data_IF_171450190357
#
_entry.id   IF_171450190357
#
_cell.length_a   1.000
_cell.length_b   1.000
_cell.length_c   1.000
_cell.angle_alpha   90.00
_cell.angle_beta   90.00
_cell.angle_gamma   90.00
#
_symmetry.space_group_name_H-M   'P 1'
#
loop_
_entity.id
_entity.type
_entity.pdbx_description
1 polymer ?
#
# COMPACT_ATOMS: atom_id res chain seq x y z
N UNK A 1 -1.08 14.75 -12.04
CA UNK A 1 -0.37 13.27 -12.17
C UNK A 1 0.96 13.58 -11.92
N UNK A 2 2.17 13.89 -13.04
CA UNK A 2 3.71 13.54 -12.95
C UNK A 2 3.85 14.24 -12.00
N UNK A 3 3.44 15.51 -11.15
CA UNK A 3 4.00 16.66 -9.92
C UNK A 3 3.79 15.31 -8.94
N UNK A 4 2.93 14.82 -8.81
CA UNK A 4 2.33 13.85 -7.75
C UNK A 4 3.36 12.47 -7.31
N UNK A 5 3.59 12.13 -8.96
CA UNK A 5 4.52 11.24 -8.85
C UNK A 5 6.31 11.16 -8.65
N UNK A 6 6.26 12.36 -9.00
CA UNK A 6 8.02 12.96 -9.39
C UNK A 6 7.66 13.25 -7.10
N UNK A 7 7.26 13.90 -6.85
CA UNK A 7 6.38 13.72 -5.24
C UNK A 7 7.05 12.88 -4.71
N UNK A 8 6.47 11.60 -4.82
CA UNK A 8 6.64 10.54 -4.05
C UNK A 8 7.85 9.78 -4.56
N UNK A 9 8.81 10.04 -5.50
CA UNK A 9 9.94 9.73 -5.82
C UNK A 9 11.08 10.31 -4.90
N UNK A 10 10.65 11.62 -4.71
CA UNK A 10 11.65 12.01 -3.88
C UNK A 10 11.57 11.84 -2.71
N UNK A 11 10.37 12.36 -1.94
CA UNK A 11 10.05 11.19 -0.60
C UNK A 11 11.16 10.11 -0.17
N UNK A 12 10.63 9.26 -1.30
CA UNK A 12 11.26 7.63 -1.05
C UNK A 12 12.50 7.66 -1.13
N UNK A 13 13.18 8.61 -2.36
CA UNK A 13 14.40 8.74 -2.09
C UNK A 13 15.30 9.65 -1.20
N UNK A 14 15.01 10.50 -0.24
CA UNK A 14 14.94 10.92 0.85
C UNK A 14 15.13 9.79 1.96
N UNK A 15 13.78 9.31 2.31
CA UNK A 15 13.98 8.20 3.63
C UNK A 15 15.02 6.81 3.15
N UNK A 16 14.68 6.78 1.85
CA UNK A 16 15.90 5.61 1.44
C UNK A 16 17.64 5.96 1.68
N UNK A 17 17.66 7.34 1.45
CA UNK A 17 19.20 7.87 1.68
C UNK A 17 19.59 8.26 3.33
N UNK A 18 18.79 8.26 4.13
CA UNK A 18 18.75 8.19 5.37
C UNK A 18 18.75 6.85 6.10
N UNK A 19 18.15 5.64 6.07
CA UNK A 19 17.47 4.60 6.66
C UNK A 19 18.48 3.71 6.14
N UNK A 20 18.76 3.71 4.24
CA UNK A 20 18.93 2.28 3.92
C UNK A 20 20.93 2.53 4.40
N UNK A 21 21.67 3.36 4.29
CA UNK A 21 22.82 3.16 4.38
C UNK A 21 23.09 3.01 6.23
N UNK A 22 22.21 3.32 6.64
CA UNK A 22 22.25 3.29 8.71
C UNK A 22 22.71 1.82 8.80
N UNK A 23 21.27 1.24 8.06
CA UNK A 23 21.10 0.15 8.18
C UNK A 23 21.74 -0.82 7.84
N UNK A 24 22.59 -0.43 6.29
CA UNK A 24 23.70 -1.17 5.73
C UNK A 24 24.87 -1.24 6.41
N UNK A 25 25.72 0.45 7.42
CA UNK A 25 26.24 0.36 8.53
C UNK A 25 26.38 -0.83 9.56
N UNK A 26 24.83 -0.77 9.97
CA UNK A 26 25.00 -1.70 11.31
C UNK A 26 25.22 -3.74 10.39
N UNK A 27 25.12 -3.58 9.46
CA UNK A 27 25.35 -5.17 9.08
C UNK A 27 23.75 -5.87 9.32
N UNK A 28 22.82 -4.90 9.54
CA UNK A 28 21.56 -5.57 9.38
C UNK A 28 20.93 -5.85 8.19
N UNK A 29 21.41 -6.64 7.13
CA UNK A 29 20.63 -7.43 6.32
C UNK A 29 19.29 -7.72 6.18
N UNK A 30 18.70 -8.46 7.13
CA UNK A 30 17.31 -8.76 7.39
C UNK A 30 16.95 -7.66 7.32
N UNK A 31 16.59 -6.64 8.29
CA UNK A 31 16.51 -5.32 8.37
C UNK A 31 16.40 -4.19 7.36
N UNK A 32 17.11 -4.13 6.76
CA UNK A 32 17.11 -3.85 5.00
C UNK A 32 16.33 -3.99 4.14
N UNK A 33 16.37 -5.52 3.88
CA UNK A 33 15.71 -6.50 2.86
C UNK A 33 14.23 -6.16 3.43
N UNK A 34 13.67 -6.10 4.56
CA UNK A 34 12.50 -5.80 4.93
C UNK A 34 11.80 -4.22 4.56
N UNK A 35 12.95 -3.56 4.89
CA UNK A 35 12.55 -1.81 4.67
C UNK A 35 12.68 -1.70 2.75
N UNK A 36 13.26 -2.75 2.18
CA UNK A 36 13.09 -2.64 0.51
C UNK A 36 12.17 -3.21 0.12
N UNK A 37 11.22 -4.09 0.99
CA UNK A 37 10.56 -4.64 0.35
C UNK A 37 9.03 -3.59 0.92
N UNK A 38 8.75 -3.11 1.88
CA UNK A 38 8.05 -2.10 2.54
C UNK A 38 8.27 -1.04 1.77
N UNK A 39 9.25 -0.65 1.27
CA UNK A 39 9.41 0.99 0.51
C UNK A 39 9.22 0.78 -1.02
N UNK A 40 9.02 -0.10 -1.17
CA UNK A 40 8.77 -0.36 -2.68
C UNK A 40 7.32 -0.81 -2.56
N UNK A 41 6.58 -1.76 -1.47
CA UNK A 41 5.17 -1.83 -1.62
C UNK A 41 4.43 -0.50 -1.34
N UNK A 42 5.20 0.78 -0.53
CA UNK A 42 4.22 1.83 -0.08
C UNK A 42 4.61 2.66 -1.68
N UNK A 43 5.43 2.98 -2.37
CA UNK A 43 5.63 3.37 -3.35
C UNK A 43 4.76 3.08 -4.53
N UNK A 44 5.13 2.16 -4.85
CA UNK A 44 4.10 1.14 -6.01
C UNK A 44 2.35 1.78 -5.36
N UNK A 45 1.69 1.46 -4.46
CA UNK A 45 0.72 1.78 -3.93
C UNK A 45 0.82 3.21 -4.00
N UNK A 46 1.24 4.21 -3.68
CA UNK A 46 1.09 5.42 -4.08
C UNK A 46 0.91 5.95 -5.24
N UNK A 47 2.46 5.21 -6.24
CA UNK A 47 1.84 5.76 -7.71
C UNK A 47 0.61 4.81 -8.01
N UNK A 48 0.18 3.41 -7.68
CA UNK A 48 -1.39 3.25 -8.41
C UNK A 48 -2.15 4.47 -7.93
N UNK A 49 -2.35 4.61 -6.24
CA UNK A 49 -3.31 5.35 -6.24
C UNK A 49 -3.06 7.25 -6.72
N UNK A 50 -2.24 7.46 -7.24
CA UNK A 50 -1.75 8.87 -7.89
C UNK A 50 -2.26 8.37 -9.76
N UNK A 51 -2.00 7.37 -9.69
CA UNK A 51 -2.39 7.23 -11.03
C UNK A 51 -4.31 6.98 -11.50
N UNK A 52 -5.21 6.93 -10.19
CA UNK A 52 -6.11 6.31 -9.86
C UNK A 52 -6.85 5.41 -10.52
N UNK A 53 -5.55 3.97 -10.32
CA UNK A 53 -5.56 3.31 -10.57
C UNK A 53 -6.92 2.59 -9.61
N UNK A 54 -7.55 1.59 -9.71
CA UNK A 54 -9.03 1.13 -8.96
C UNK A 54 -8.15 0.30 -7.97
N UNK A 55 -7.61 0.73 -6.97
CA UNK A 55 -6.82 -0.05 -6.03
C UNK A 55 -8.22 -1.04 -5.25
N UNK A 56 -8.23 -2.39 -5.27
CA UNK A 56 -9.36 -2.86 -4.70
C UNK A 56 -9.80 -2.91 -3.57
N UNK A 57 -10.62 -1.77 -3.10
CA UNK A 57 -11.14 -1.45 -2.16
C UNK A 57 -11.69 -2.60 -0.91
N UNK A 58 -10.82 -2.79 0.13
CA UNK A 58 -11.07 -3.65 1.27
C UNK A 58 -12.71 -3.51 1.35
N UNK A 59 -13.23 -2.07 1.33
CA UNK A 59 -14.57 -1.82 1.60
C UNK A 59 -15.46 -3.21 0.89
N UNK A 60 -15.07 -2.80 -0.67
CA UNK A 60 -15.76 -3.45 -1.26
C UNK A 60 -15.57 -5.19 -1.28
N UNK A 61 -14.37 -5.47 -0.59
CA UNK A 61 -14.43 -7.19 -0.43
C UNK A 61 -15.40 -7.18 0.75
N UNK A 62 -15.29 -6.42 2.07
CA UNK A 62 -16.43 -6.41 2.78
C UNK A 62 -17.83 -6.79 2.34
N UNK A 63 -18.16 -5.82 1.45
CA UNK A 63 -19.45 -4.89 0.97
C UNK A 63 -19.78 -7.05 0.33
N UNK A 64 -18.74 -7.38 -0.25
CA UNK A 64 -18.99 -8.66 -1.52
C UNK A 64 -18.89 -10.15 -0.43
N UNK A 65 -19.04 -9.88 0.54
CA UNK A 65 -18.84 -10.80 1.61
C UNK A 65 -20.19 -10.70 2.13
N UNK A 66 -20.07 -9.66 2.59
CA UNK A 66 -22.05 -9.15 3.33
C UNK A 66 -23.08 -8.96 2.66
N UNK A 67 -23.19 -8.91 1.33
CA UNK A 67 -23.77 -8.63 0.74
C UNK A 67 -25.17 -10.31 0.56
N UNK A 68 -24.82 -11.26 0.49
CA UNK A 68 -24.88 -12.14 0.80
C UNK A 68 -25.85 -12.75 1.97
N UNK A 69 -25.10 -12.07 2.82
CA UNK A 69 -25.46 -12.78 4.33
C UNK A 69 -26.86 -11.39 4.63
N UNK A 70 -26.71 -10.31 4.13
CA UNK A 70 -28.15 -9.49 3.98
C UNK A 70 -29.22 -10.44 3.27
N UNK A 71 -29.35 -10.57 2.03
CA UNK A 71 -29.85 -10.89 0.99
C UNK A 71 -30.77 -12.41 1.79
N UNK A 72 -29.87 -13.13 2.66
CA UNK A 72 -30.28 -14.33 3.57
C UNK A 72 -30.96 -13.82 4.88
N UNK A 73 -30.56 -12.58 5.35
CA UNK A 73 -31.41 -11.99 6.34
C UNK A 73 -32.92 -11.43 5.80
N UNK A 74 -32.93 -10.73 4.63
CA UNK A 74 -33.67 -10.41 4.33
C UNK A 74 -34.92 -11.36 4.06
N UNK A 75 -34.52 -12.41 3.37
CA UNK A 75 -35.75 -13.30 3.04
C UNK A 75 -35.85 -14.32 4.35
N UNK A 76 -35.61 -13.89 5.77
CA UNK A 76 -35.81 -14.45 6.79
C UNK A 76 -36.83 -13.65 7.19
N UNK A 77 -36.96 -12.31 7.23
CA UNK A 77 -37.85 -11.77 7.67
C UNK A 77 -38.88 -10.90 6.83
N UNK A 78 -38.96 -11.63 5.49
CA UNK A 78 -40.08 -11.20 4.54
C UNK A 78 -41.12 -12.88 4.82
#
# INVERSE_FOLDING_TARGET
MAWIVTGVLVVIMLISSLEAPALWRASKFKELSLFLLLMCGAGILSVMEALQYPLPNPLEWINATFEPFNQVIYSVFE
#
